data_IF_763867828138
#
_entry.id   IF_763867828138
#
_cell.length_a   1.000
_cell.length_b   1.000
_cell.length_c   1.000
_cell.angle_alpha   90.00
_cell.angle_beta   90.00
_cell.angle_gamma   90.00
#
_symmetry.space_group_name_H-M   'P 1'
#
loop_
_entity.id
_entity.type
_entity.pdbx_description
1 polymer ?
#
# COMPACT_ATOMS: atom_id res chain seq x y z
N UNK A 1 13.86 0.41 8.26
CA UNK A 1 12.65 0.93 9.41
C UNK A 1 11.63 0.28 8.20
N UNK A 2 10.73 -0.31 8.66
CA UNK A 2 9.47 -0.47 8.09
C UNK A 2 8.76 0.83 7.37
N UNK A 3 8.28 0.82 6.55
CA UNK A 3 7.25 2.33 6.41
C UNK A 3 6.32 1.43 5.71
N UNK A 4 5.09 2.20 6.72
CA UNK A 4 3.65 1.14 6.55
C UNK A 4 2.84 3.30 7.06
N UNK A 5 1.93 2.95 5.88
CA UNK A 5 0.73 3.78 5.67
C UNK A 5 -0.29 2.84 5.62
N UNK A 6 -1.31 3.36 6.39
CA UNK A 6 -2.96 3.09 6.48
C UNK A 6 -3.81 4.28 6.67
N UNK A 7 -4.47 4.41 5.23
CA UNK A 7 -5.61 5.40 5.48
C UNK A 7 -6.98 4.67 5.09
N UNK A 8 -7.98 5.28 5.41
CA UNK A 8 -9.03 5.24 5.80
C UNK A 8 -9.86 6.57 4.62
N UNK A 9 -10.48 6.21 3.63
CA UNK A 9 -11.66 7.22 3.36
C UNK A 9 -13.19 6.68 3.55
N UNK A 10 -13.64 7.78 3.93
CA UNK A 10 -15.38 7.55 4.57
C UNK A 10 -16.19 8.41 4.45
N UNK A 11 -16.65 8.30 3.57
CA UNK A 11 -17.82 9.20 2.95
C UNK A 11 -19.40 8.71 2.76
N UNK A 12 -19.91 9.20 3.97
CA UNK A 12 -21.35 8.49 3.40
C UNK A 12 -22.24 8.81 2.67
N UNK A 13 -22.12 10.89 2.64
CA UNK A 13 -23.05 11.11 1.17
C UNK A 13 -22.77 10.08 0.39
N UNK A 14 -21.67 9.46 0.15
CA UNK A 14 -21.35 9.12 -1.39
C UNK A 14 -21.54 7.84 -1.78
N UNK A 15 -21.39 6.72 -0.23
CA UNK A 15 -21.51 5.60 -0.32
C UNK A 15 -20.14 4.93 0.09
N UNK A 16 -19.65 5.59 0.14
CA UNK A 16 -17.85 5.68 0.08
C UNK A 16 -16.77 5.33 1.45
N UNK A 17 -16.65 4.05 1.76
CA UNK A 17 -15.98 3.77 2.88
C UNK A 17 -14.96 2.84 1.68
N UNK A 18 -13.51 3.28 2.52
CA UNK A 18 -12.43 2.30 1.83
C UNK A 18 -11.10 2.42 2.21
N UNK A 19 -10.61 1.49 2.10
CA UNK A 19 -9.50 1.42 3.09
C UNK A 19 -7.72 1.67 1.57
N UNK A 20 -7.01 1.81 2.10
CA UNK A 20 -5.67 1.52 1.48
C UNK A 20 -4.26 1.47 2.20
N UNK A 21 -3.90 0.62 1.95
CA UNK A 21 -2.23 0.49 3.09
C UNK A 21 -1.19 0.32 1.60
N UNK A 22 -0.02 1.36 2.45
CA UNK A 22 0.73 0.83 1.46
C UNK A 22 2.24 0.32 2.65
N UNK A 23 3.55 -0.39 1.98
CA UNK A 23 4.45 -1.25 2.99
C UNK A 23 5.17 -1.41 1.76
N UNK A 24 6.92 -0.53 2.59
CA UNK A 24 7.30 -0.95 1.88
C UNK A 24 8.28 -2.23 2.48
N UNK A 25 8.70 -2.95 2.02
CA UNK A 25 9.43 -4.22 2.63
C UNK A 25 10.63 -4.94 1.65
N UNK A 26 11.64 -5.33 2.32
CA UNK A 26 12.93 -5.87 1.65
C UNK A 26 12.38 -7.82 1.21
N UNK A 27 12.67 -7.86 -0.02
CA UNK A 27 12.63 -9.03 -1.01
C UNK A 27 13.43 -9.71 -0.26
N UNK A 28 13.20 -11.19 -0.18
CA UNK A 28 14.67 -12.29 0.03
C UNK A 28 15.93 -12.57 -0.67
N UNK A 29 15.76 -11.61 -2.00
CA UNK A 29 16.90 -11.40 -2.64
C UNK A 29 17.72 -9.86 -2.54
N UNK A 30 17.38 -8.98 -1.54
CA UNK A 30 17.88 -8.07 -1.37
C UNK A 30 17.78 -6.50 -2.21
N UNK A 31 16.75 -6.76 -2.99
CA UNK A 31 16.00 -5.67 -3.09
C UNK A 31 14.86 -5.37 -2.77
N UNK A 32 13.73 -3.99 -2.86
CA UNK A 32 12.42 -3.84 -2.38
C UNK A 32 11.27 -4.00 -2.87
N UNK A 33 10.28 -4.29 -1.98
CA UNK A 33 9.24 -4.34 -2.52
C UNK A 33 7.89 -3.49 -2.10
N UNK A 34 7.41 -2.61 -3.17
CA UNK A 34 5.87 -1.98 -2.87
C UNK A 34 5.15 -2.40 -2.83
N UNK A 35 4.29 -2.88 -1.21
CA UNK A 35 3.12 -3.12 -1.66
C UNK A 35 2.02 -2.25 -1.35
N UNK A 36 1.09 -2.36 -2.53
CA UNK A 36 -0.05 -1.46 -2.36
C UNK A 36 -1.57 -2.84 -1.97
N UNK A 37 -2.73 -1.96 -0.94
CA UNK A 37 -3.88 -3.07 -0.92
C UNK A 37 -4.50 -1.94 -0.83
N UNK A 38 -5.92 -2.55 -1.46
CA UNK A 38 -7.11 -1.11 -1.64
C UNK A 38 -8.24 -2.29 -1.49
N UNK A 39 -9.17 -1.09 -1.01
CA UNK A 39 -10.79 -2.12 -1.11
C UNK A 39 -11.42 -1.12 -0.18
N UNK A 40 -12.85 -1.86 -0.32
CA UNK A 40 -14.08 -1.22 0.58
C UNK A 40 -13.49 -1.98 1.92
N UNK A 41 -13.87 -1.15 2.85
CA UNK A 41 -13.79 -1.74 4.63
C UNK A 41 -15.20 -2.99 4.49
N UNK A 42 -14.20 -3.82 5.33
CA UNK A 42 -15.14 -5.15 5.47
C UNK A 42 -15.16 -6.23 4.28
N UNK A 43 -14.33 -5.46 3.32
CA UNK A 43 -14.43 -6.73 2.05
C UNK A 43 -12.79 -6.96 1.59
N UNK A 44 -12.84 -8.11 0.94
CA UNK A 44 -11.37 -8.23 0.14
C UNK A 44 -11.15 -7.31 -1.36
N UNK A 45 -10.73 -6.60 -0.77
CA UNK A 45 -9.73 -5.72 -2.12
C UNK A 45 -8.31 -6.35 -3.15
N UNK A 46 -8.22 -5.25 -3.89
CA UNK A 46 -6.99 -5.55 -4.83
C UNK A 46 -5.98 -5.71 -3.95
N UNK A 47 -4.59 -6.12 -4.68
CA UNK A 47 -3.39 -6.11 -4.18
C UNK A 47 -2.43 -5.46 -5.55
N UNK A 48 -1.02 -5.27 -4.94
CA UNK A 48 -0.14 -5.03 -5.90
C UNK A 48 1.46 -4.75 -5.58
N UNK A 49 1.80 -5.44 -6.09
CA UNK A 49 3.66 -5.78 -5.56
C UNK A 49 4.10 -5.10 -6.73
N UNK A 50 5.01 -4.05 -6.69
CA UNK A 50 6.43 -3.55 -7.41
C UNK A 50 7.37 -3.95 -6.72
N UNK A 51 8.72 -4.28 -7.66
CA UNK A 51 9.75 -4.36 -7.29
C UNK A 51 10.50 -3.64 -7.55
N UNK A 52 11.80 -3.08 -6.73
CA UNK A 52 12.69 -1.68 -6.99
C UNK A 52 13.78 -2.73 -6.30
N UNK A 53 15.02 -1.66 -7.21
CA UNK A 53 16.24 -2.70 -6.72
C UNK A 53 16.82 -1.55 -5.09
N UNK A 54 15.79 -0.76 -4.21
CA UNK A 54 16.60 -0.43 -3.11
C UNK A 54 15.09 0.49 -2.75
N UNK A 55 15.17 0.76 -1.58
CA UNK A 55 14.47 1.77 -0.96
C UNK A 55 13.97 3.02 -0.99
N UNK A 56 14.91 4.00 -1.77
CA UNK A 56 14.94 5.33 -2.49
C UNK A 56 14.48 4.96 -3.97
N UNK A 57 14.37 4.19 -4.61
CA UNK A 57 13.65 4.05 -5.62
C UNK A 57 11.94 3.47 -5.05
N UNK A 58 12.04 2.50 -4.05
CA UNK A 58 10.38 2.27 -3.60
C UNK A 58 9.52 2.97 -3.38
N UNK A 59 10.52 4.11 -2.62
CA UNK A 59 9.31 5.49 -1.95
C UNK A 59 8.76 6.15 -3.06
N UNK A 60 7.09 5.80 -2.97
CA UNK A 60 6.37 7.07 -3.52
C UNK A 60 6.62 8.39 -3.35
N UNK A 61 6.96 9.36 -4.21
CA UNK A 61 6.28 10.50 -4.08
C UNK A 61 5.15 11.02 -3.77
N UNK A 62 4.92 11.85 -2.21
CA UNK A 62 3.91 12.12 -1.76
C UNK A 62 3.41 13.49 -3.05
#
# INVERSE_FOLDING_TARGET
MLHLVVLDRIEPSQNMQRYYVLSIEPTLWGEMSLVRQWGRIGHQGGSRIDIHPDEAAAKVRE
#
